data_IF_519082855319
#
_entry.id   IF_519082855319
#
_cell.length_a   1.000
_cell.length_b   1.000
_cell.length_c   1.000
_cell.angle_alpha   90.00
_cell.angle_beta   90.00
_cell.angle_gamma   90.00
#
_symmetry.space_group_name_H-M   'P 1'
#
loop_
_entity.id
_entity.type
_entity.pdbx_description
1 polymer ?
#
# COMPACT_ATOMS: atom_id res chain seq x y z
N UNK A 1 2.72 -7.36 3.84
CA UNK A 1 2.83 -6.54 4.62
C UNK A 1 1.79 -5.44 4.88
N UNK A 2 1.67 -4.71 6.10
CA UNK A 2 0.15 -4.23 6.54
C UNK A 2 0.53 -2.29 6.55
N UNK A 3 -0.63 -1.78 5.52
CA UNK A 3 0.26 0.00 5.34
C UNK A 3 -1.46 0.40 6.19
N UNK A 4 -1.09 0.90 7.08
CA UNK A 4 -2.22 1.83 7.87
C UNK A 4 -2.01 3.77 7.00
N UNK A 5 -2.70 4.18 6.39
CA UNK A 5 -3.15 5.64 5.98
C UNK A 5 -3.93 5.83 6.12
N UNK A 6 -3.62 7.50 7.42
CA UNK A 6 -4.83 8.09 7.47
C UNK A 6 -4.51 9.13 6.42
N UNK A 7 -6.22 9.17 5.61
CA UNK A 7 -6.46 9.97 4.94
C UNK A 7 -8.06 10.06 4.51
N UNK A 8 -8.85 11.21 4.02
CA UNK A 8 -10.05 10.73 4.19
C UNK A 8 -10.83 10.17 2.83
N UNK A 9 -11.38 9.43 3.11
CA UNK A 9 -12.39 8.44 2.35
C UNK A 9 -12.37 9.42 0.91
N UNK A 10 -11.93 8.22 -0.18
CA UNK A 10 -12.19 8.86 -2.09
C UNK A 10 -13.49 8.29 -2.13
N UNK A 11 -14.41 7.73 -1.76
CA UNK A 11 -15.57 7.03 -2.04
C UNK A 11 -15.65 5.80 -1.58
N UNK A 12 -16.51 5.17 -2.74
CA UNK A 12 -16.78 3.52 -2.68
C UNK A 12 -15.41 2.83 -3.56
N UNK A 13 -14.98 1.64 -2.88
CA UNK A 13 -14.30 0.80 -3.95
C UNK A 13 -12.85 1.07 -4.06
N UNK A 14 -12.38 1.53 -2.94
CA UNK A 14 -11.03 2.21 -2.59
C UNK A 14 -9.72 0.90 -3.13
N UNK A 15 -9.28 1.47 -4.05
CA UNK A 15 -8.03 0.46 -4.37
C UNK A 15 -7.09 0.91 -4.59
N UNK A 16 -6.03 0.12 -3.38
CA UNK A 16 -4.57 0.63 -2.93
C UNK A 16 -3.49 -0.10 -3.92
N UNK A 17 -2.52 0.35 -4.82
CA UNK A 17 -1.60 0.22 -5.38
C UNK A 17 -0.58 0.10 -4.28
N UNK A 18 0.52 -0.24 -4.64
CA UNK A 18 1.88 -0.60 -3.75
C UNK A 18 2.53 -0.47 -4.91
N UNK A 19 3.72 0.13 -5.28
CA UNK A 19 4.85 -0.42 -5.94
C UNK A 19 5.96 -0.08 -5.23
N UNK A 20 6.86 -1.17 -5.10
CA UNK A 20 7.87 -1.74 -4.42
C UNK A 20 9.05 -0.75 -5.22
N UNK A 21 10.24 -0.06 -4.52
CA UNK A 21 11.44 0.05 -5.77
C UNK A 21 12.12 -1.19 -6.21
N UNK A 22 12.36 -2.12 -5.55
CA UNK A 22 12.54 -3.51 -6.39
C UNK A 22 11.54 -3.84 -7.31
N UNK A 23 11.88 -4.09 -8.68
CA UNK A 23 11.26 -4.23 -9.92
C UNK A 23 10.73 -6.03 -9.71
N UNK A 24 11.51 -6.92 -9.21
CA UNK A 24 11.66 -8.12 -8.90
C UNK A 24 10.52 -8.80 -8.04
N UNK A 25 10.44 -7.91 -6.89
CA UNK A 25 9.11 -8.34 -5.98
C UNK A 25 7.86 -8.23 -6.77
N UNK A 26 7.04 -9.67 -6.44
CA UNK A 26 5.54 -9.37 -7.10
C UNK A 26 5.30 -9.24 -5.76
N UNK A 27 3.81 -8.47 -5.97
CA UNK A 27 2.62 -8.10 -5.07
C UNK A 27 1.66 -8.53 -5.42
N UNK A 28 1.15 -9.44 -4.07
CA UNK A 28 -0.33 -9.91 -4.61
C UNK A 28 -1.42 -8.83 -4.65
N UNK A 29 -2.74 -9.12 -5.22
CA UNK A 29 -3.94 -7.96 -4.70
C UNK A 29 -3.96 -7.43 -3.45
N UNK A 30 -4.35 -6.67 -2.86
CA UNK A 30 -4.53 -6.03 -1.20
C UNK A 30 -5.57 -6.02 -1.00
N UNK A 31 -6.17 -6.85 -0.21
CA UNK A 31 -6.98 -6.65 0.92
C UNK A 31 -7.24 -5.08 1.53
N UNK A 32 -8.35 -4.78 1.73
CA UNK A 32 -8.13 -3.36 2.18
C UNK A 32 -9.61 -3.07 3.25
N UNK A 33 -9.61 -2.74 4.34
CA UNK A 33 -10.16 -2.19 5.10
C UNK A 33 -10.43 -0.68 5.49
N UNK A 34 -11.50 -0.28 5.68
CA UNK A 34 -11.68 0.90 6.35
C UNK A 34 -11.84 1.62 7.52
N UNK A 35 -11.30 1.77 8.82
CA UNK A 35 -11.62 2.46 9.99
C UNK A 35 -11.59 3.93 10.24
N UNK A 36 -12.47 4.35 9.86
CA UNK A 36 -12.59 5.97 10.13
C UNK A 36 -11.82 6.63 8.79
N UNK A 37 -11.12 7.33 9.38
CA UNK A 37 -10.14 7.89 8.09
C UNK A 37 -8.82 7.26 7.78
N UNK A 38 -8.66 5.84 8.62
CA UNK A 38 -7.57 5.04 8.40
C UNK A 38 -7.92 3.90 7.34
N UNK A 39 -7.49 4.06 6.04
CA UNK A 39 -7.15 3.12 5.25
C UNK A 39 -6.06 2.05 5.76
N UNK A 40 -6.57 0.57 5.77
CA UNK A 40 -5.56 -0.46 5.95
C UNK A 40 -5.65 -1.28 4.97
N UNK A 41 -4.24 -1.53 4.33
CA UNK A 41 -3.96 -2.55 3.26
C UNK A 41 -3.62 -3.38 3.31
N UNK A 42 -3.43 -5.11 3.50
CA UNK A 42 -3.18 -6.39 3.54
C UNK A 42 -2.54 -6.68 2.31
N UNK A 43 -1.15 -6.85 1.82
CA UNK A 43 -1.00 -7.58 0.53
C UNK A 43 0.42 -8.53 0.70
N UNK A 44 0.79 -9.39 0.25
CA UNK A 44 1.86 -10.59 0.40
C UNK A 44 2.74 -9.36 -0.45
N UNK A 45 4.33 -9.55 -0.22
CA UNK A 45 5.89 -9.23 -1.42
C UNK A 45 6.18 -10.55 -1.21
N UNK A 46 6.27 -10.91 -2.77
CA UNK A 46 7.03 -12.10 -2.77
C UNK A 46 8.05 -11.77 -3.58
N UNK A 47 9.94 -12.28 -3.40
CA UNK A 47 10.54 -11.61 -4.03
C UNK A 47 11.15 -12.91 -5.04
N UNK A 48 11.19 -12.79 -6.09
CA UNK A 48 11.47 -13.79 -7.21
C UNK A 48 12.35 -15.12 -6.84
N UNK A 49 13.29 -14.88 -5.84
CA UNK A 49 13.90 -16.28 -5.58
C UNK A 49 13.09 -16.70 -4.01
N UNK A 50 12.18 -16.42 -3.39
CA UNK A 50 11.88 -16.75 -2.57
C UNK A 50 12.05 -17.03 -0.73
N UNK A 51 13.39 -15.85 -0.99
CA UNK A 51 14.27 -15.54 -0.05
C UNK A 51 14.19 -14.03 1.05
N UNK A 52 14.31 -14.35 2.22
CA UNK A 52 14.14 -13.15 2.40
C UNK A 52 14.58 -12.56 2.43
N UNK A 53 13.96 -10.96 2.17
CA UNK A 53 14.83 -10.07 2.01
C UNK A 53 14.71 -8.94 2.29
N UNK A 54 15.16 -7.47 2.53
CA UNK A 54 14.85 -6.32 3.38
C UNK A 54 13.95 -5.63 2.31
N UNK A 55 12.72 -5.05 2.86
CA UNK A 55 12.22 -3.86 2.68
C UNK A 55 12.49 -2.58 3.09
N UNK A 56 12.66 -1.95 2.37
CA UNK A 56 12.86 -0.57 3.45
C UNK A 56 11.39 0.31 2.76
N UNK A 57 10.78 0.75 3.94
CA UNK A 57 9.12 0.88 3.77
C UNK A 57 9.07 2.58 3.33
N UNK A 58 10.31 3.00 3.68
CA UNK A 58 10.15 4.60 3.18
C UNK A 58 10.55 4.62 1.50
N UNK A 59 10.77 3.93 0.65
CA UNK A 59 11.26 3.29 -0.84
C UNK A 59 10.22 2.84 -1.79
N UNK A 60 9.16 2.32 -0.70
CA UNK A 60 7.25 2.20 -1.13
C UNK A 60 6.93 3.64 -1.44
N UNK A 61 6.51 3.33 -3.18
CA UNK A 61 5.41 4.66 -3.33
C UNK A 61 4.07 3.96 -3.41
N UNK A 62 3.02 4.31 -3.21
CA UNK A 62 1.66 3.88 -2.40
C UNK A 62 0.77 4.60 -3.04
N UNK A 63 -0.59 4.57 -3.96
CA UNK A 63 -1.23 4.88 -4.29
C UNK A 63 -2.95 4.61 -4.14
N UNK A 64 -4.11 5.62 -3.66
CA UNK A 64 -5.50 5.20 -3.09
C UNK A 64 -5.94 5.71 -4.17
N UNK A 65 -6.44 4.59 -4.98
CA UNK A 65 -7.61 5.27 -6.40
C UNK A 65 -9.27 5.06 -5.82
N UNK A 66 -9.94 6.18 -6.45
CA UNK A 66 -11.18 5.49 -6.05
C UNK A 66 -12.41 6.71 -6.72
N UNK A 67 -13.20 5.96 -7.47
CA UNK A 67 -14.33 6.80 -8.34
C UNK A 67 -13.51 8.19 -8.99
N UNK A 68 -12.76 7.96 -9.78
CA UNK A 68 -11.56 8.75 -10.73
C UNK A 68 -10.69 9.89 -9.87
N UNK A 69 -10.67 9.99 -8.52
CA UNK A 69 -9.59 10.19 -7.79
C UNK A 69 -8.61 9.26 -7.38
N UNK A 70 -7.33 10.19 -6.65
CA UNK A 70 -6.36 9.77 -6.44
C UNK A 70 -5.58 10.49 -5.35
N UNK A 71 -4.73 9.54 -4.60
CA UNK A 71 -3.98 9.83 -3.77
C UNK A 71 -2.28 9.47 -3.85
N UNK A 72 -1.61 10.17 -3.65
CA UNK A 72 -0.53 9.44 -4.10
C UNK A 72 0.39 9.70 -3.09
N UNK A 73 0.97 8.58 -2.75
CA UNK A 73 1.54 8.22 -1.08
C UNK A 73 2.85 7.88 -1.08
N UNK A 74 3.93 8.78 -0.73
CA UNK A 74 5.43 8.66 -0.89
C UNK A 74 5.63 8.03 0.63
N UNK A 75 6.44 6.86 0.28
CA UNK A 75 6.85 5.92 1.86
C UNK A 75 6.09 5.76 2.68
N UNK A 76 6.08 4.69 3.40
CA UNK A 76 4.96 4.53 4.86
C UNK A 76 5.70 5.29 5.95
N UNK A 77 4.92 6.70 6.25
CA UNK A 77 4.87 7.30 7.32
C UNK A 77 4.49 6.43 8.66
N UNK A 78 5.12 6.27 10.14
CA UNK A 78 4.82 5.97 10.69
C UNK A 78 3.74 6.62 11.47
N UNK A 79 1.82 6.31 11.04
CA UNK A 79 0.87 6.72 11.90
C UNK A 79 1.21 6.49 13.71
N UNK A 80 1.37 7.50 14.32
CA UNK A 80 2.03 7.55 15.69
C UNK A 80 0.53 7.20 16.22
#
# INVERSE_FOLDING_TARGET
>A
MTARTDMPSLGANEYPVVEPAARSIWLSEAMVEREGNILIAEADLVPADAKPFALDPAELRRAVLAEGRGVDIQGCSTVN
#
